data_IF_149245642795
#
_entry.id   IF_149245642795
#
_cell.length_a   1.000
_cell.length_b   1.000
_cell.length_c   1.000
_cell.angle_alpha   90.00
_cell.angle_beta   90.00
_cell.angle_gamma   90.00
#
_symmetry.space_group_name_H-M   'P 1'
#
loop_
_entity.id
_entity.type
_entity.pdbx_description
1 polymer ?
#
# COMPACT_ATOMS: atom_id res chain seq x y z
N UNK A 1 -8.18 0.02 -29.98
CA UNK A 1 -8.67 0.72 -29.34
C UNK A 1 -7.79 0.54 -27.52
N UNK A 2 -7.02 1.54 -27.83
CA UNK A 2 -5.95 1.65 -26.41
C UNK A 2 -6.97 1.83 -25.86
N UNK A 3 -7.50 1.51 -24.27
CA UNK A 3 -8.22 2.34 -23.53
C UNK A 3 -7.67 3.21 -22.26
N UNK A 4 -7.97 4.17 -21.94
CA UNK A 4 -7.16 4.99 -21.26
C UNK A 4 -6.52 4.91 -20.06
N UNK A 5 -6.97 3.80 -19.23
CA UNK A 5 -6.36 3.04 -18.37
C UNK A 5 -5.09 1.62 -18.87
N UNK A 6 -4.75 1.09 -20.23
CA UNK A 6 -3.55 0.80 -20.76
C UNK A 6 -2.66 1.85 -20.48
N UNK A 7 -3.12 3.51 -21.13
CA UNK A 7 -2.59 4.24 -21.10
C UNK A 7 -1.94 4.74 -19.68
N UNK A 8 -2.37 5.25 -18.90
CA UNK A 8 -2.01 5.23 -17.27
C UNK A 8 -1.05 4.05 -17.22
N UNK A 9 -1.68 3.36 -17.08
CA UNK A 9 -0.83 2.16 -17.01
C UNK A 9 0.83 1.57 -17.24
N UNK A 10 1.26 1.92 -18.59
CA UNK A 10 2.13 2.19 -19.52
C UNK A 10 3.12 3.74 -18.82
N UNK A 11 1.91 4.27 -18.56
CA UNK A 11 2.76 5.75 -17.92
C UNK A 11 3.66 5.57 -16.67
N UNK A 12 2.24 4.93 -16.26
CA UNK A 12 2.88 4.48 -14.60
C UNK A 12 4.54 3.87 -14.82
N UNK A 13 4.05 2.67 -15.25
CA UNK A 13 5.52 2.06 -15.71
C UNK A 13 6.48 2.60 -15.95
N UNK A 14 6.76 3.87 -16.72
CA UNK A 14 7.74 4.26 -17.37
C UNK A 14 8.25 5.42 -15.98
N UNK A 15 7.79 5.32 -14.93
CA UNK A 15 8.04 6.64 -14.10
C UNK A 15 9.29 5.88 -13.18
N UNK A 16 10.08 6.25 -13.80
CA UNK A 16 11.70 6.52 -13.33
C UNK A 16 11.63 7.58 -12.46
N UNK A 17 11.79 7.77 -11.09
CA UNK A 17 11.85 8.42 -10.09
C UNK A 17 13.24 8.78 -9.68
N UNK A 18 13.99 9.30 -10.74
CA UNK A 18 15.38 9.54 -10.50
C UNK A 18 15.90 10.24 -8.91
N UNK A 19 16.38 9.45 -8.09
CA UNK A 19 16.99 10.36 -6.79
C UNK A 19 18.37 11.32 -6.87
N UNK A 20 18.18 12.56 -7.07
CA UNK A 20 18.67 13.57 -6.44
C UNK A 20 19.20 13.59 -5.40
N UNK A 21 20.39 12.64 -4.64
CA UNK A 21 21.27 12.93 -3.83
C UNK A 21 22.43 12.26 -4.20
N UNK A 22 23.27 13.44 -4.25
CA UNK A 22 24.87 13.41 -4.60
C UNK A 22 25.74 12.67 -3.62
N UNK A 23 26.59 11.99 -4.68
CA UNK A 23 28.39 11.32 -3.80
C UNK A 23 28.30 10.01 -3.62
N UNK A 24 29.05 9.45 -4.30
CA UNK A 24 30.12 8.75 -4.47
C UNK A 24 30.41 7.36 -3.50
N UNK A 25 30.18 6.30 -4.83
CA UNK A 25 30.55 5.02 -4.04
C UNK A 25 30.00 3.45 -4.94
N UNK A 26 31.11 2.86 -5.29
CA UNK A 26 30.78 1.62 -5.98
C UNK A 26 30.20 0.77 -5.10
N UNK A 27 28.23 0.07 -5.82
CA UNK A 27 28.22 -1.07 -5.23
C UNK A 27 27.53 -1.28 -5.67
N UNK A 28 26.75 -2.40 -6.38
CA UNK A 28 25.92 -2.65 -7.26
C UNK A 28 24.19 -2.16 -7.16
N UNK A 29 24.20 -1.04 -7.93
CA UNK A 29 22.84 -0.07 -8.51
C UNK A 29 21.59 -1.23 -8.54
N UNK A 30 20.90 -2.24 -7.74
CA UNK A 30 19.75 -2.38 -7.90
C UNK A 30 19.15 -1.40 -8.13
N UNK A 31 18.65 -1.21 -9.34
CA UNK A 31 17.76 -0.24 -9.77
C UNK A 31 16.64 -0.63 -8.67
N UNK A 32 15.73 0.47 -7.98
CA UNK A 32 14.92 -0.03 -7.04
C UNK A 32 13.95 0.12 -8.38
N UNK A 33 13.42 -0.48 -9.11
CA UNK A 33 11.92 -0.32 -10.50
C UNK A 33 11.33 0.49 -9.61
N UNK A 34 10.31 1.16 -10.06
CA UNK A 34 8.46 1.31 -9.17
C UNK A 34 7.76 0.11 -9.99
N UNK A 35 8.07 -0.90 -9.04
CA UNK A 35 7.14 -2.11 -9.20
C UNK A 35 5.19 -1.52 -8.79
N UNK A 36 4.55 -1.74 -10.36
CA UNK A 36 2.99 -1.33 -10.00
C UNK A 36 2.68 -2.94 -10.16
N UNK A 37 1.35 -3.43 -9.57
CA UNK A 37 1.00 -4.19 -9.75
C UNK A 37 -0.92 -3.72 -9.36
N UNK A 38 -1.56 -3.81 -10.03
CA UNK A 38 -3.05 -3.38 -9.89
C UNK A 38 -3.58 -5.22 -10.13
N UNK A 39 -4.92 -5.36 -9.44
CA UNK A 39 -5.76 -6.47 -9.72
C UNK A 39 -7.01 -6.28 -8.84
N UNK A 40 -8.20 -6.97 -9.28
CA UNK A 40 -9.73 -7.08 -8.34
C UNK A 40 -9.79 -8.42 -8.21
N UNK A 41 -10.88 -8.15 -6.93
CA UNK A 41 -11.35 -9.41 -6.61
C UNK A 41 -12.63 -9.03 -5.94
N UNK A 42 -13.53 -10.24 -6.17
CA UNK A 42 -15.11 -10.36 -5.56
C UNK A 42 -14.98 -10.59 -4.88
N UNK A 43 -16.03 -10.47 -3.97
CA UNK A 43 -16.48 -11.09 -2.67
C UNK A 43 -18.21 -10.29 -2.65
N UNK A 44 -18.82 -11.54 -2.07
CA UNK A 44 -20.08 -11.36 -1.69
C UNK A 44 -21.17 -10.13 -2.45
N UNK A 45 -21.11 -10.01 -3.92
CA UNK A 45 -21.27 -9.38 -4.91
C UNK A 45 -20.44 -8.16 -4.92
N UNK A 46 -19.79 -7.69 -4.29
CA UNK A 46 -19.25 -6.20 -3.79
C UNK A 46 -17.99 -6.81 -4.92
N UNK A 47 -16.83 -5.65 -5.51
CA UNK A 47 -15.76 -5.80 -6.49
C UNK A 47 -14.72 -4.87 -6.04
N UNK A 48 -13.98 -5.42 -5.10
CA UNK A 48 -12.81 -4.92 -4.70
C UNK A 48 -11.76 -4.19 -5.73
N UNK A 49 -11.04 -3.54 -5.83
CA UNK A 49 -10.01 -2.91 -6.83
C UNK A 49 -8.76 -2.96 -5.98
N UNK A 50 -7.56 -3.29 -6.45
CA UNK A 50 -6.27 -2.91 -5.34
C UNK A 50 -5.04 -2.36 -6.35
N UNK A 51 -4.47 -1.57 -6.30
CA UNK A 51 -3.45 -1.01 -6.66
C UNK A 51 -2.43 -0.88 -6.04
N UNK A 52 -0.96 -1.24 -6.13
CA UNK A 52 0.26 -0.87 -5.23
C UNK A 52 1.23 -0.90 -6.10
N UNK A 53 1.78 0.13 -5.28
CA UNK A 53 3.40 0.63 -5.76
C UNK A 53 4.38 1.03 -4.96
N UNK A 54 5.21 0.00 -5.37
CA UNK A 54 6.65 -0.19 -4.55
C UNK A 54 7.53 0.79 -4.54
N UNK A 55 8.25 1.54 -3.71
CA UNK A 55 9.46 2.44 -3.51
C UNK A 55 10.16 1.85 -2.70
N UNK A 56 11.38 2.78 -2.83
CA UNK A 56 12.96 2.15 -1.90
C UNK A 56 12.24 1.61 -0.90
N UNK A 57 11.94 2.35 0.11
CA UNK A 57 11.45 2.24 1.72
C UNK A 57 9.93 2.78 2.02
N UNK A 58 9.31 2.59 1.06
CA UNK A 58 7.80 2.98 1.22
C UNK A 58 6.93 1.78 0.27
N UNK A 59 5.82 1.71 0.54
CA UNK A 59 4.66 1.02 -0.33
C UNK A 59 3.40 1.85 -0.07
N UNK A 60 3.22 2.21 -1.44
CA UNK A 60 1.65 2.62 -1.59
C UNK A 60 0.96 1.72 -1.97
N UNK A 61 -0.47 1.93 -1.56
CA UNK A 61 -1.68 0.75 -1.48
C UNK A 61 -2.77 1.74 -1.87
N UNK A 62 -3.92 1.32 -2.70
CA UNK A 62 -4.84 1.71 -3.10
C UNK A 62 -6.00 0.77 -3.22
N UNK A 63 -6.91 0.76 -2.57
CA UNK A 63 -8.41 0.00 -2.29
C UNK A 63 -9.71 0.59 -2.59
N UNK A 64 -9.89 0.56 -4.00
CA UNK A 64 -11.55 0.74 -4.07
C UNK A 64 -12.44 -0.16 -4.21
N UNK A 65 -13.51 -0.18 -3.47
CA UNK A 65 -14.92 -1.06 -3.64
C UNK A 65 -15.79 -0.11 -4.32
N UNK A 66 -16.70 -1.50 -5.33
CA UNK A 66 -17.46 -1.06 -6.27
C UNK A 66 -17.66 0.27 -7.72
N UNK A 67 -16.28 1.54 -7.05
CA UNK A 67 -16.13 2.38 -8.02
C UNK A 67 -14.84 2.61 -7.92
N UNK A 68 -13.47 3.48 -9.02
CA UNK A 68 -12.45 3.54 -8.50
C UNK A 68 -12.50 5.15 -7.87
N UNK A 69 -13.63 5.14 -6.54
CA UNK A 69 -13.43 6.41 -5.88
C UNK A 69 -11.93 6.51 -5.13
N UNK A 70 -11.49 7.45 -4.96
CA UNK A 70 -10.78 8.31 -4.05
C UNK A 70 -11.15 7.79 -2.35
N UNK A 71 -10.43 7.52 -1.59
CA UNK A 71 -10.80 7.25 -0.23
C UNK A 71 -10.04 7.93 0.48
N UNK A 72 -10.51 7.63 1.85
CA UNK A 72 -9.35 8.12 2.91
C UNK A 72 -8.11 7.38 2.71
N UNK A 73 -7.08 8.70 3.35
CA UNK A 73 -5.66 8.38 2.98
C UNK A 73 -4.77 8.68 4.43
N UNK A 74 -4.00 7.25 4.52
CA UNK A 74 -3.70 7.16 5.45
C UNK A 74 -1.89 6.93 5.70
N UNK A 75 -1.09 7.24 6.30
CA UNK A 75 0.28 7.18 6.47
C UNK A 75 0.03 6.18 7.69
N UNK A 76 1.46 5.32 7.72
CA UNK A 76 1.48 4.32 8.68
C UNK A 76 3.20 4.44 8.55
N UNK A 77 3.60 4.53 9.91
CA UNK A 77 5.52 4.25 9.69
C UNK A 77 5.53 3.58 11.41
N UNK A 78 6.66 2.70 11.36
CA UNK A 78 7.68 2.01 12.62
C UNK A 78 7.73 3.42 12.67
N UNK A 79 7.74 3.56 14.96
CA UNK A 79 8.59 4.78 15.30
C UNK A 79 9.69 3.80 16.39
N UNK A 80 10.40 4.64 16.39
CA UNK A 80 11.95 4.32 16.99
C UNK A 80 12.01 5.42 18.36
N UNK A 81 12.18 4.68 19.87
CA UNK A 81 12.91 3.21 19.80
C UNK A 81 11.55 2.44 19.92
N UNK A 82 10.15 2.86 20.72
CA UNK A 82 9.04 1.92 21.05
C UNK A 82 8.41 0.46 19.83
N UNK A 83 9.53 0.48 18.80
CA UNK A 83 8.49 -0.12 17.35
C UNK A 83 6.91 0.03 17.45
N UNK A 84 6.95 1.27 18.21
CA UNK A 84 5.31 1.58 17.90
C UNK A 84 4.96 1.36 16.66
N UNK A 85 4.01 1.72 15.79
CA UNK A 85 3.22 1.99 14.13
C UNK A 85 2.27 2.68 14.67
N UNK A 86 2.94 4.75 14.53
CA UNK A 86 1.98 5.53 14.28
C UNK A 86 1.20 5.26 12.77
N UNK A 87 0.14 5.92 13.05
CA UNK A 87 -1.03 6.16 11.99
C UNK A 87 -1.54 7.66 11.85
N UNK A 88 -1.71 8.19 10.99
CA UNK A 88 -1.98 9.52 10.50
C UNK A 88 -3.05 9.40 9.24
N UNK A 89 -4.25 10.32 9.36
CA UNK A 89 -4.87 10.52 8.37
C UNK A 89 -4.42 11.80 7.53
N UNK A 90 -4.19 11.94 6.57
CA UNK A 90 -3.68 12.60 5.52
C UNK A 90 -4.15 13.56 4.82
N UNK A 91 -5.32 13.16 4.57
CA UNK A 91 -6.22 14.25 3.37
C UNK A 91 -7.38 14.40 4.74
N UNK A 92 -7.46 14.42 5.79
CA UNK A 92 -8.56 15.33 7.01
C UNK A 92 -9.64 15.00 6.49
N UNK A 93 -10.62 13.77 6.85
CA UNK A 93 -11.67 13.20 6.73
C UNK A 93 -12.46 12.90 7.51
N UNK A 94 -13.67 12.19 7.00
CA UNK A 94 -14.56 11.97 8.00
C UNK A 94 -13.90 10.79 9.00
N UNK A 95 -14.74 11.15 10.68
CA UNK A 95 -14.00 9.85 11.75
C UNK A 95 -13.86 8.37 11.24
N UNK A 96 -13.77 8.26 9.78
CA UNK A 96 -13.87 6.90 9.33
C UNK A 96 -12.54 6.19 9.37
N UNK A 97 -12.46 5.09 9.84
CA UNK A 97 -10.76 4.93 10.62
C UNK A 97 -10.39 3.39 10.08
N UNK A 98 -11.21 2.61 9.30
CA UNK A 98 -11.33 1.74 9.19
C UNK A 98 -9.51 1.29 8.28
N UNK A 99 -9.16 2.04 7.83
CA UNK A 99 -8.03 2.23 6.74
C UNK A 99 -6.66 1.98 8.01
N UNK A 100 -7.18 2.79 9.06
CA UNK A 100 -5.92 3.25 10.20
C UNK A 100 -5.21 2.02 10.52
N UNK A 101 -6.47 0.85 10.97
CA UNK A 101 -5.89 -0.84 11.35
C UNK A 101 -5.27 -1.12 10.56
N UNK A 102 -6.02 -1.32 9.14
CA UNK A 102 -5.24 -1.92 8.13
C UNK A 102 -3.47 -1.33 7.79
N UNK A 103 -3.69 -0.38 7.17
CA UNK A 103 -2.46 0.54 7.44
C UNK A 103 -1.23 0.25 8.58
N UNK A 104 -1.57 0.12 9.90
CA UNK A 104 -0.32 -0.04 11.09
C UNK A 104 -0.31 -1.72 10.77
N UNK A 105 -1.17 -2.85 10.36
CA UNK A 105 -1.36 -4.12 10.67
C UNK A 105 0.00 -4.00 9.37
N UNK A 106 -0.44 -3.36 8.48
CA UNK A 106 0.75 -3.84 7.07
C UNK A 106 2.00 -3.60 7.25
N UNK A 107 2.53 -2.20 7.79
CA UNK A 107 2.98 -1.77 8.79
C UNK A 107 4.50 -2.83 9.26
N UNK A 108 3.48 -3.75 10.39
CA UNK A 108 3.89 -4.30 10.82
C UNK A 108 4.14 -5.80 10.52
N UNK A 109 3.82 -6.14 9.35
CA UNK A 109 3.96 -7.39 8.93
C UNK A 109 5.50 -7.12 7.69
N UNK A 110 5.20 -5.84 7.25
CA UNK A 110 6.12 -5.58 6.28
C UNK A 110 7.44 -4.78 6.61
N UNK A 111 7.63 -3.97 7.77
CA UNK A 111 8.33 -3.16 8.20
C UNK A 111 8.48 -1.81 7.54
N UNK A 112 7.94 -1.82 6.50
CA UNK A 112 8.22 -0.43 5.62
C UNK A 112 7.28 0.58 5.91
N UNK A 113 7.33 1.37 5.28
CA UNK A 113 6.55 2.67 5.64
C UNK A 113 5.18 2.24 4.64
N UNK A 114 4.37 2.83 5.24
CA UNK A 114 2.79 2.51 4.21
C UNK A 114 2.05 3.65 3.77
N UNK A 115 1.73 4.06 2.78
CA UNK A 115 0.20 4.94 2.39
C UNK A 115 -0.44 4.04 1.71
N UNK A 116 -1.78 4.26 2.52
CA UNK A 116 -2.85 3.58 2.81
C UNK A 116 -4.10 4.14 2.08
N UNK A 117 -4.43 4.43 0.95
CA UNK A 117 -5.78 5.01 0.28
C UNK A 117 -6.97 3.81 0.54
N UNK A 118 -7.91 4.01 0.74
CA UNK A 118 -8.97 2.75 1.09
C UNK A 118 -10.16 3.72 1.33
N UNK A 119 -11.46 3.29 0.41
CA UNK A 119 -12.52 3.78 0.16
C UNK A 119 -13.51 2.44 0.71
N UNK A 120 -13.24 1.55 1.59
CA UNK A 120 -13.91 0.29 2.07
C UNK A 120 -14.97 0.79 2.96
N UNK A 121 -16.64 0.28 2.62
CA UNK A 121 -17.67 0.82 3.52
C UNK A 121 -17.45 0.11 4.76
N UNK A 122 -17.83 1.19 6.39
CA UNK A 122 -17.79 0.38 7.63
C UNK A 122 -18.62 -0.74 7.58
N UNK A 123 -19.98 -0.38 7.03
CA UNK A 123 -21.00 -1.48 7.44
C UNK A 123 -20.78 -2.89 6.99
N UNK A 124 -19.75 -3.58 6.70
CA UNK A 124 -19.11 -4.72 6.14
C UNK A 124 -17.78 -5.21 6.80
N UNK A 125 -17.63 -5.10 8.24
CA UNK A 125 -16.17 -5.51 9.23
C UNK A 125 -15.38 -6.68 8.31
N UNK A 126 -16.69 -7.83 7.66
CA UNK A 126 -15.86 -8.99 6.79
C UNK A 126 -15.55 -8.81 5.52
N UNK A 127 -15.85 -7.72 4.38
CA UNK A 127 -15.25 -7.14 3.42
C UNK A 127 -13.77 -6.14 3.94
N UNK A 128 -13.76 -5.71 5.12
CA UNK A 128 -12.61 -5.36 5.58
C UNK A 128 -11.30 -6.16 5.89
N UNK A 129 -11.08 -7.07 6.81
CA UNK A 129 -10.94 -8.32 6.76
C UNK A 129 -10.84 -9.28 5.99
N UNK A 130 -11.54 -8.88 4.83
CA UNK A 130 -11.08 -9.43 3.46
C UNK A 130 -9.87 -9.12 2.70
N UNK A 131 -10.45 -7.75 2.88
CA UNK A 131 -9.32 -7.04 1.72
C UNK A 131 -7.96 -7.00 2.64
N UNK A 132 -7.75 -6.95 3.69
CA UNK A 132 -6.59 -7.03 4.50
C UNK A 132 -5.54 -8.12 4.20
N UNK A 133 -6.92 -9.45 4.45
CA UNK A 133 -5.78 -10.77 4.00
C UNK A 133 -5.63 -10.59 2.76
N UNK A 134 -5.98 -10.09 1.67
CA UNK A 134 -5.99 -10.40 0.06
C UNK A 134 -4.75 -9.22 -0.15
N UNK A 135 -4.69 -7.78 0.81
CA UNK A 135 -3.28 -7.19 0.54
C UNK A 135 -1.97 -7.61 1.32
N UNK A 136 -2.36 -8.33 2.33
CA UNK A 136 -1.35 -9.29 3.18
C UNK A 136 -0.65 -10.57 2.10
N UNK A 137 -1.20 -11.39 1.24
CA UNK A 137 -1.29 -12.53 0.38
C UNK A 137 -0.31 -11.95 -0.72
N UNK A 138 -1.09 -10.66 -1.22
CA UNK A 138 -0.32 -10.13 -2.47
C UNK A 138 0.93 -9.87 -1.92
N UNK A 139 1.50 -8.84 -0.82
CA UNK A 139 2.68 -8.46 -0.24
C UNK A 139 3.72 -9.80 0.05
N UNK A 140 3.25 -11.05 0.39
CA UNK A 140 3.63 -12.04 0.48
C UNK A 140 4.34 -12.50 -0.46
N UNK A 141 3.54 -12.80 -1.47
CA UNK A 141 3.56 -13.37 -2.76
C UNK A 141 4.52 -12.70 -4.10
N UNK A 142 4.85 -10.68 -3.28
CA UNK A 142 5.45 -10.28 -4.16
C UNK A 142 7.19 -10.20 -3.12
N UNK A 143 7.23 -10.67 -1.90
CA UNK A 143 8.68 -10.58 -1.21
C UNK A 143 8.42 -10.02 -0.39
N UNK A 144 7.70 -8.95 -0.06
CA UNK A 144 7.72 -7.78 0.68
C UNK A 144 7.49 -7.83 2.38
N UNK A 145 7.72 -8.73 3.27
CA UNK A 145 7.26 -9.76 3.67
C UNK A 145 8.40 -9.73 4.71
N UNK A 146 8.99 -9.30 6.44
CA UNK A 146 9.67 -9.54 6.95
C UNK A 146 9.91 -10.96 7.49
N UNK A 147 10.69 -11.44 7.56
CA UNK A 147 11.29 -12.41 7.27
C UNK A 147 11.65 -12.80 9.26
N UNK A 148 10.97 -11.68 9.83
CA UNK A 148 11.19 -11.43 11.13
C UNK A 148 10.43 -10.38 11.55
N UNK A 149 9.47 -11.13 12.74
CA UNK A 149 8.35 -10.13 13.28
C UNK A 149 9.49 -8.93 13.93
N UNK A 150 8.62 -7.44 14.02
CA UNK A 150 8.71 -6.71 15.26
C UNK A 150 8.40 -7.19 16.39
N UNK A 151 9.07 -7.85 17.08
CA UNK A 151 8.85 -8.17 18.28
C UNK A 151 8.19 -6.99 19.70
N UNK A 152 6.88 -7.11 19.65
CA UNK A 152 6.24 -5.97 20.69
C UNK A 152 6.87 -6.00 22.45
N UNK A 153 7.94 -5.25 22.23
CA UNK A 153 8.47 -5.38 23.86
C UNK A 153 7.41 -4.61 24.73
#
# INVERSE_FOLDING_TARGET
>A
METEYDQVLRSVSKVKIADQVGDSGEGSRDVDDVVVSCFTEVFDDVTLQFQFIRLPKQIYVWVGCNSAKFGNLYAAASTRPSNTVSVTSVLGGTSDNTGSGIARRLVMKTGLNIILACNIPKNNPLLEAKAEKVLIRKLIDLGYTMSTPLRAT
#
